data_IF_652524049983
#
_entry.id   IF_652524049983
#
_cell.length_a   1.000
_cell.length_b   1.000
_cell.length_c   1.000
_cell.angle_alpha   90.00
_cell.angle_beta   90.00
_cell.angle_gamma   90.00
#
_symmetry.space_group_name_H-M   'P 1'
#
loop_
_entity.id
_entity.type
_entity.pdbx_description
1 polymer ?
#
# COMPACT_ATOMS: atom_id res chain seq x y z
N UNK A 1 1.57 -12.32 -12.00
CA UNK A 1 1.50 -10.94 -11.47
C UNK A 1 2.46 -10.23 -10.23
N UNK A 2 2.18 -9.00 -9.84
CA UNK A 2 3.23 -8.88 -8.56
C UNK A 2 2.10 -8.90 -7.06
N UNK A 3 2.53 -8.90 -6.63
CA UNK A 3 2.06 -8.96 -5.10
C UNK A 3 2.33 -7.76 -4.28
N UNK A 4 1.89 -6.30 -3.91
CA UNK A 4 1.81 -5.75 -3.04
C UNK A 4 1.05 -5.25 -1.73
N UNK A 5 1.69 -5.18 -0.70
CA UNK A 5 0.93 -5.05 0.36
C UNK A 5 1.25 -3.62 0.80
N UNK A 6 0.38 -2.93 1.35
CA UNK A 6 0.28 -2.13 2.15
C UNK A 6 0.44 -2.03 3.70
N UNK A 7 1.67 -1.87 4.78
CA UNK A 7 1.64 -1.75 5.91
C UNK A 7 1.46 -3.16 6.99
N UNK A 8 0.29 -2.82 7.04
CA UNK A 8 -0.79 -4.21 8.33
C UNK A 8 -1.68 -5.12 7.39
N UNK A 9 -1.86 -4.58 5.87
CA UNK A 9 -1.97 -5.93 5.05
C UNK A 9 -0.75 -6.94 4.87
N UNK A 10 0.26 -6.20 5.46
CA UNK A 10 1.57 -7.22 5.44
C UNK A 10 1.22 -8.89 6.72
N UNK A 11 0.94 -8.62 7.68
CA UNK A 11 0.80 -9.18 8.72
C UNK A 11 -0.79 -10.41 8.05
N UNK A 12 -1.79 -9.87 7.74
CA UNK A 12 -2.58 -10.35 6.97
C UNK A 12 -2.23 -11.24 6.52
N UNK A 13 -1.54 -11.63 5.43
CA UNK A 13 -0.49 -12.09 4.28
C UNK A 13 0.35 -13.31 4.79
N UNK A 14 1.14 -12.61 5.87
CA UNK A 14 2.38 -13.44 6.74
C UNK A 14 1.65 -14.49 7.80
N UNK A 15 0.47 -14.00 8.23
CA UNK A 15 -0.25 -15.47 9.09
C UNK A 15 -0.86 -16.25 7.85
N UNK A 16 -0.75 -15.91 6.68
CA UNK A 16 -1.65 -16.83 5.94
C UNK A 16 -0.24 -17.87 4.79
N UNK A 17 1.01 -17.52 5.52
CA UNK A 17 2.05 -18.09 4.79
C UNK A 17 2.37 -17.39 3.47
N UNK A 18 1.78 -16.02 3.54
CA UNK A 18 1.95 -15.73 1.88
C UNK A 18 3.37 -14.41 1.78
N UNK A 19 3.97 -14.46 1.20
CA UNK A 19 4.97 -13.86 1.60
C UNK A 19 4.48 -12.42 0.19
N UNK A 20 4.51 -11.08 0.30
CA UNK A 20 4.92 -10.46 -0.43
C UNK A 20 5.73 -10.21 -1.55
N UNK A 21 5.68 -9.73 -3.15
CA UNK A 21 7.03 -9.45 -3.59
C UNK A 21 7.27 -8.14 -3.07
N UNK A 22 6.14 -7.25 -2.88
CA UNK A 22 5.92 -5.50 -2.35
C UNK A 22 5.86 -5.60 -0.84
N UNK A 23 6.65 -4.38 0.00
CA UNK A 23 5.91 -4.00 0.72
C UNK A 23 5.62 -2.29 1.18
N UNK A 24 4.91 -1.88 1.22
CA UNK A 24 5.32 -0.25 1.43
C UNK A 24 4.64 0.01 2.02
N UNK A 25 5.14 0.87 2.91
CA UNK A 25 4.98 1.25 4.95
C UNK A 25 5.52 2.74 4.84
N UNK A 26 5.12 3.37 5.87
CA UNK A 26 5.53 4.22 6.93
C UNK A 26 6.35 3.97 8.00
N UNK A 27 5.80 2.41 8.37
CA UNK A 27 6.43 1.16 9.95
C UNK A 27 5.30 1.90 10.84
N UNK A 28 4.09 2.26 10.75
CA UNK A 28 3.27 2.11 11.57
C UNK A 28 2.89 0.71 11.90
N UNK A 29 2.88 0.09 11.27
CA UNK A 29 2.24 -1.43 11.10
C UNK A 29 3.27 -2.53 11.80
N UNK A 30 2.71 -3.76 12.02
CA UNK A 30 3.71 -4.82 12.44
C UNK A 30 5.18 -5.13 11.96
N UNK A 31 6.35 -4.32 12.57
CA UNK A 31 7.21 -4.40 12.39
C UNK A 31 7.91 -6.12 12.17
N UNK A 32 7.24 -6.91 12.88
CA UNK A 32 7.73 -8.64 12.88
C UNK A 32 7.29 -9.36 11.45
N UNK A 33 5.84 -8.52 10.93
CA UNK A 33 5.57 -9.62 9.49
C UNK A 33 6.33 -8.44 8.65
N UNK A 34 6.70 -7.56 9.19
CA UNK A 34 7.38 -6.16 7.95
C UNK A 34 8.98 -6.85 7.81
N UNK A 35 9.55 -7.59 8.92
CA UNK A 35 10.82 -8.27 9.02
C UNK A 35 10.58 -9.85 8.26
N UNK A 36 9.59 -10.48 8.61
CA UNK A 36 9.30 -11.60 7.90
C UNK A 36 9.50 -11.31 6.26
N UNK A 37 8.71 -10.63 6.43
CA UNK A 37 8.77 -10.72 4.38
C UNK A 37 9.93 -10.18 4.02
N UNK A 38 10.61 -9.74 4.04
CA UNK A 38 12.04 -9.30 3.99
C UNK A 38 12.87 -10.36 4.06
N UNK A 39 12.79 -10.92 5.08
CA UNK A 39 13.46 -12.15 5.04
C UNK A 39 13.51 -13.37 3.84
N UNK A 40 12.02 -12.95 3.83
CA UNK A 40 11.29 -14.29 2.66
C UNK A 40 11.79 -13.37 1.45
N UNK A 41 12.23 -12.38 1.23
CA UNK A 41 13.06 -11.60 -0.46
C UNK A 41 12.03 -10.46 -0.67
N UNK A 42 10.82 -10.22 -0.02
CA UNK A 42 10.43 -8.78 -0.84
C UNK A 42 11.36 -7.41 -0.88
N UNK A 43 10.73 -6.80 -1.51
CA UNK A 43 11.47 -4.93 -1.55
C UNK A 43 10.50 -4.91 -0.71
N UNK A 44 11.58 -3.94 0.16
CA UNK A 44 10.73 -2.80 1.09
C UNK A 44 10.77 -1.50 0.85
N UNK A 45 9.29 -0.95 0.79
CA UNK A 45 9.59 0.79 -0.24
C UNK A 45 9.02 1.20 1.28
N UNK A 46 10.14 2.39 1.68
CA UNK A 46 9.58 2.83 3.24
C UNK A 46 9.14 4.22 2.96
N UNK A 47 7.97 4.89 3.23
CA UNK A 47 7.69 5.84 3.08
C UNK A 47 8.48 7.04 4.35
N UNK A 48 9.17 7.97 3.95
CA UNK A 48 9.90 9.25 4.70
C UNK A 48 8.79 10.46 4.61
N UNK A 49 8.58 10.49 6.00
CA UNK A 49 7.52 11.79 6.10
C UNK A 49 7.85 12.22 7.64
N UNK A 50 7.00 13.82 8.14
CA UNK A 50 7.68 14.55 8.98
C UNK A 50 7.33 14.04 10.35
N UNK A 51 6.74 13.25 10.83
CA UNK A 51 6.07 12.21 12.00
C UNK A 51 6.66 10.95 12.02
N UNK A 52 7.42 10.35 11.48
CA UNK A 52 7.87 8.87 11.17
C UNK A 52 9.56 9.04 11.36
N UNK A 53 10.30 10.08 11.41
CA UNK A 53 11.63 9.74 11.60
C UNK A 53 11.90 9.07 12.85
N UNK A 54 11.58 9.37 14.30
CA UNK A 54 12.12 8.22 14.80
C UNK A 54 11.72 6.57 14.53
N UNK A 55 10.65 6.72 14.01
CA UNK A 55 10.74 5.17 13.80
C UNK A 55 11.30 4.63 12.91
N UNK A 56 12.14 5.29 11.72
CA UNK A 56 12.75 5.02 10.70
C UNK A 56 14.39 5.02 11.81
N UNK A 57 14.69 6.42 12.01
CA UNK A 57 15.90 5.71 12.80
C UNK A 57 15.87 4.58 13.93
N UNK A 58 14.72 3.99 14.55
CA UNK A 58 14.75 2.84 15.51
C UNK A 58 14.72 1.48 14.36
N UNK A 59 13.91 1.56 13.19
CA UNK A 59 14.04 0.11 12.65
C UNK A 59 14.77 -0.16 11.41
N UNK A 60 15.16 0.48 10.85
CA UNK A 60 16.00 0.92 9.61
C UNK A 60 16.93 -0.16 9.70
N UNK A 61 17.72 -0.04 10.70
CA UNK A 61 18.99 -1.19 11.47
C UNK A 61 18.46 -2.72 11.14
N UNK A 62 17.50 -2.99 11.76
CA UNK A 62 16.81 -4.30 11.51
C UNK A 62 16.23 -4.64 10.25
N UNK A 63 15.71 -3.76 9.41
CA UNK A 63 15.20 -3.81 8.03
C UNK A 63 16.74 -4.12 7.26
N UNK A 64 17.51 -3.27 7.46
CA UNK A 64 19.00 -3.74 6.40
C UNK A 64 19.52 -4.67 6.90
N UNK A 65 19.62 -5.27 8.35
CA UNK A 65 19.67 -6.47 8.68
C UNK A 65 19.20 -7.70 8.40
N UNK A 66 18.51 -7.83 8.06
CA UNK A 66 16.97 -8.39 7.20
C UNK A 66 17.26 -8.93 5.46
N UNK A 67 17.54 -7.45 5.10
CA UNK A 67 17.40 -7.90 3.09
C UNK A 67 18.32 -6.47 3.17
N UNK A 68 18.84 -6.36 1.57
CA UNK A 68 19.20 -5.55 0.66
C UNK A 68 18.17 -4.67 0.03
N UNK A 69 17.11 -5.27 0.47
CA UNK A 69 15.90 -5.14 -1.03
C UNK A 69 15.28 -3.70 -0.28
N UNK A 70 15.52 -2.34 -0.26
CA UNK A 70 15.08 -1.20 0.60
C UNK A 70 15.20 -0.47 -0.89
N UNK A 71 13.86 0.28 -0.83
CA UNK A 71 13.68 1.46 -1.60
C UNK A 71 12.87 2.36 -0.55
N UNK A 72 13.54 3.88 -0.52
CA UNK A 72 13.22 4.77 0.18
C UNK A 72 11.91 5.84 -0.69
N UNK A 73 10.84 6.06 -0.28
CA UNK A 73 9.75 7.05 -1.03
C UNK A 73 9.72 8.46 0.47
N UNK A 74 9.34 9.38 -0.47
CA UNK A 74 8.92 10.63 0.38
C UNK A 74 7.73 11.11 -0.66
N UNK A 75 6.73 11.93 0.29
CA UNK A 75 5.69 13.10 -0.01
C UNK A 75 6.36 14.12 -0.54
N UNK A 76 7.60 14.61 -0.44
CA UNK A 76 8.02 15.87 -0.58
C UNK A 76 9.00 15.76 -1.95
N UNK A 77 10.19 16.45 -2.31
CA UNK A 77 10.44 16.84 -3.65
C UNK A 77 11.61 15.78 -3.41
N UNK A 78 11.86 14.79 -3.96
CA UNK A 78 13.10 13.68 -3.53
C UNK A 78 14.41 14.49 -3.36
N UNK A 79 15.24 14.17 -2.46
CA UNK A 79 16.38 14.10 -2.78
C UNK A 79 16.94 12.61 -3.00
N UNK A 80 18.46 12.35 -3.82
CA UNK A 80 18.68 10.85 -4.27
C UNK A 80 18.92 10.36 -2.98
N UNK A 81 18.86 9.27 -2.35
CA UNK A 81 18.68 8.64 -3.19
C UNK A 81 16.89 8.31 -3.17
N UNK A 82 16.06 8.97 -2.24
CA UNK A 82 14.68 8.87 -2.61
C UNK A 82 13.97 9.34 -3.58
N UNK A 83 12.90 8.45 -3.77
CA UNK A 83 12.39 8.79 -4.86
C UNK A 83 10.68 9.01 -4.65
N UNK A 84 9.95 9.92 -5.33
CA UNK A 84 8.66 10.11 -5.29
C UNK A 84 7.69 9.29 -6.50
N UNK A 85 6.97 8.80 -6.05
CA UNK A 85 6.24 8.38 -7.56
C UNK A 85 4.43 8.95 -7.13
N UNK A 86 4.23 9.83 -6.24
CA UNK A 86 2.92 10.05 -5.75
C UNK A 86 2.18 9.36 -4.97
N UNK A 87 1.81 9.95 -4.57
CA UNK A 87 -0.01 8.83 -3.42
C UNK A 87 0.41 9.55 -2.28
N UNK A 88 -0.48 9.27 -1.17
CA UNK A 88 -0.50 10.06 0.26
C UNK A 88 -0.56 9.30 1.21
N UNK A 89 -1.14 8.18 0.83
CA UNK A 89 -0.81 6.61 2.45
C UNK A 89 -0.10 5.66 1.56
N UNK A 90 0.03 4.88 2.41
CA UNK A 90 0.75 3.44 1.95
C UNK A 90 0.43 2.63 0.76
N UNK A 91 -1.14 2.44 0.85
CA UNK A 91 -2.43 2.04 -0.09
C UNK A 91 -1.77 2.55 -1.91
N UNK A 92 -2.54 3.87 -1.58
CA UNK A 92 -2.60 5.16 -3.06
C UNK A 92 -1.07 5.05 -3.13
N UNK A 93 0.18 5.04 -2.65
CA UNK A 93 2.05 5.20 -2.73
C UNK A 93 1.76 4.37 -3.58
N UNK A 94 1.39 2.27 -3.60
CA UNK A 94 1.78 1.36 -3.92
C UNK A 94 1.23 1.27 -5.21
N UNK A 95 -0.09 2.07 -5.85
CA UNK A 95 -1.10 2.04 -6.86
C UNK A 95 -0.37 3.03 -7.98
N UNK A 96 0.16 4.40 -7.28
CA UNK A 96 1.07 5.10 -7.79
C UNK A 96 2.38 4.27 -8.48
N UNK A 97 3.21 3.75 -7.80
CA UNK A 97 4.04 3.05 -7.84
C UNK A 97 4.19 1.92 -8.89
N UNK A 98 2.71 1.10 -8.60
CA UNK A 98 2.70 0.62 -9.89
C UNK A 98 2.45 1.11 -11.39
N UNK A 99 1.88 1.96 -11.45
CA UNK A 99 1.32 2.99 -12.71
C UNK A 99 2.89 3.36 -13.50
N UNK A 100 3.62 4.05 -12.39
CA UNK A 100 4.63 4.72 -12.86
C UNK A 100 6.01 3.70 -13.23
N UNK A 101 5.48 2.35 -13.29
CA UNK A 101 6.26 1.03 -13.67
C UNK A 101 5.46 0.13 -14.31
N UNK A 102 4.48 1.01 -15.31
CA UNK A 102 3.81 0.67 -16.79
C UNK A 102 3.30 -0.61 -16.22
N UNK A 103 2.59 -1.06 -15.26
CA UNK A 103 1.49 -2.11 -15.00
C UNK A 103 0.35 -2.56 -15.09
N UNK A 104 0.57 -3.03 -16.19
CA UNK A 104 -0.65 -3.18 -17.44
C UNK A 104 -2.26 -3.34 -16.56
N UNK A 105 -2.07 -3.89 -15.81
CA UNK A 105 -3.91 -3.47 -14.41
C UNK A 105 -3.19 -3.74 -13.07
N UNK A 106 -3.69 -2.33 -12.89
CA UNK A 106 -4.12 -2.70 -11.29
C UNK A 106 -5.28 -3.20 -10.33
N UNK A 107 -4.82 -3.72 -9.69
CA UNK A 107 -6.62 -4.49 -8.88
C UNK A 107 -5.70 -4.13 -7.29
N UNK A 108 -6.94 -2.97 -6.46
CA UNK A 108 -6.77 -2.79 -4.84
C UNK A 108 -7.92 -4.20 -4.54
N UNK A 109 -7.24 -4.33 -2.93
CA UNK A 109 -7.97 -5.22 -2.04
C UNK A 109 -7.90 -5.00 -0.93
N UNK A 110 -8.40 -4.94 -0.40
CA UNK A 110 -8.75 -4.43 0.99
C UNK A 110 -8.19 -3.14 1.12
N UNK A 111 -8.25 -1.78 0.01
CA UNK A 111 -8.08 -0.48 -0.09
C UNK A 111 -9.48 0.12 0.27
N UNK A 112 -10.36 0.05 1.11
CA UNK A 112 -11.51 0.91 1.52
C UNK A 112 -11.61 2.29 1.36
N UNK A 113 -11.95 3.00 0.66
CA UNK A 113 -12.43 4.62 0.89
C UNK A 113 -13.81 4.86 1.68
N UNK A 114 -14.29 3.87 2.40
CA UNK A 114 -15.49 4.21 3.68
C UNK A 114 -15.37 4.85 4.52
N UNK A 115 -16.06 5.05 5.71
CA UNK A 115 -15.83 4.89 6.37
C UNK A 115 -15.74 4.31 7.82
N UNK A 116 -15.14 2.82 7.17
CA UNK A 116 -14.94 1.77 8.34
C UNK A 116 -13.56 1.70 8.23
N UNK A 117 -12.78 1.41 9.40
CA UNK A 117 -11.17 1.20 9.27
C UNK A 117 -11.09 -0.17 9.71
N UNK A 118 -10.54 -1.29 9.05
CA UNK A 118 -10.28 -2.28 9.21
C UNK A 118 -9.32 -2.67 10.36
N UNK A 119 -9.64 -3.50 11.52
CA UNK A 119 -8.72 -3.54 12.39
C UNK A 119 -7.51 -3.97 11.97
N UNK A 120 -6.82 -4.13 11.30
CA UNK A 120 -5.35 -4.10 10.49
C UNK A 120 -4.84 -3.19 10.10
N UNK A 121 -5.70 -1.87 10.15
CA UNK A 121 -4.99 -0.31 9.93
C UNK A 121 -3.88 -0.10 10.94
N UNK A 122 -4.13 -0.47 11.95
CA UNK A 122 -3.20 -0.19 13.19
C UNK A 122 -2.99 -1.09 14.34
N UNK A 123 -1.64 -1.60 15.04
CA UNK A 123 -1.29 -2.94 15.40
C UNK A 123 -2.12 -2.69 16.40
N UNK A 124 -2.80 -2.19 16.92
CA UNK A 124 -3.52 -1.80 18.39
C UNK A 124 -4.87 -2.29 18.19
N UNK A 125 -5.36 -1.80 17.39
CA UNK A 125 -7.03 -2.26 16.72
C UNK A 125 -7.68 -3.84 17.34
N UNK A 126 -8.08 -3.73 18.07
CA UNK A 126 -8.73 -5.34 18.03
C UNK A 126 -9.92 -5.56 16.86
N UNK A 127 -10.52 -4.65 16.61
CA UNK A 127 -11.87 -5.14 15.71
C UNK A 127 -11.57 -3.64 14.92
N UNK A 128 -12.82 -3.90 13.88
CA UNK A 128 -13.00 -2.46 13.21
C UNK A 128 -13.44 -1.48 13.37
N UNK A 129 -13.43 -0.40 12.92
CA UNK A 129 -14.00 1.32 14.13
C UNK A 129 -14.31 1.84 12.83
N UNK A 130 -15.08 2.94 13.07
CA UNK A 130 -15.40 3.96 12.76
C UNK A 130 -13.97 4.96 11.98
N UNK A 131 -13.92 5.35 10.78
CA UNK A 131 -12.93 6.31 10.86
C UNK A 131 -13.29 7.78 11.07
N UNK A 132 -12.60 8.34 11.90
CA UNK A 132 -12.94 9.90 12.34
C UNK A 132 -11.51 10.66 11.96
N UNK A 133 -11.94 12.05 11.86
CA UNK A 133 -10.60 13.00 12.02
C UNK A 133 -10.10 13.08 11.01
N UNK A 134 -8.96 13.36 10.80
CA UNK A 134 -7.21 13.01 10.38
C UNK A 134 -7.71 11.77 9.34
N UNK A 135 -8.04 10.55 9.77
CA UNK A 135 -8.21 9.03 8.92
C UNK A 135 -9.22 9.63 8.02
N UNK A 136 -10.35 10.04 7.95
CA UNK A 136 -11.37 9.95 7.03
C UNK A 136 -10.55 11.60 5.85
N UNK A 137 -9.73 12.43 6.05
CA UNK A 137 -9.46 12.93 5.22
C UNK A 137 -8.12 12.38 4.65
N UNK A 138 -7.61 11.49 4.94
CA UNK A 138 -6.61 10.97 4.64
C UNK A 138 -6.95 9.99 3.31
N UNK A 139 -8.03 9.50 3.50
CA UNK A 139 -8.86 8.47 2.60
C UNK A 139 -9.59 9.27 1.65
N UNK A 140 -10.09 10.32 1.84
CA UNK A 140 -11.05 11.07 1.07
C UNK A 140 -9.28 11.69 0.27
N UNK A 141 -8.58 12.01 0.72
CA UNK A 141 -7.73 12.29 -0.34
C UNK A 141 -6.76 11.41 -1.08
N UNK A 142 -6.46 9.86 -0.46
CA UNK A 142 -6.08 8.87 -1.35
C UNK A 142 -7.38 8.56 -2.44
N UNK A 143 -8.32 8.70 -2.03
CA UNK A 143 -9.56 8.57 -3.16
C UNK A 143 -9.39 9.17 -4.10
N UNK A 144 -9.20 10.76 -3.96
CA UNK A 144 -9.37 11.88 -5.06
C UNK A 144 -8.21 11.57 -6.03
N UNK A 145 -6.83 11.44 -5.28
CA UNK A 145 -5.67 10.91 -6.05
C UNK A 145 -5.50 9.49 -6.67
N UNK A 146 -6.24 8.54 -6.25
CA UNK A 146 -6.63 7.56 -7.11
C UNK A 146 -7.29 7.82 -8.68
N UNK A 147 -8.47 8.29 -7.84
CA UNK A 147 -9.25 9.01 -9.25
C UNK A 147 -8.46 10.06 -10.50
N UNK A 148 -7.60 11.04 -9.76
CA UNK A 148 -6.93 11.65 -10.96
C UNK A 148 -5.68 10.86 -11.42
N UNK A 149 -5.21 9.94 -11.03
CA UNK A 149 -4.50 8.78 -11.53
C UNK A 149 -4.75 8.54 -12.95
N UNK A 150 -6.18 7.47 -12.65
CA UNK A 150 -7.32 7.01 -13.13
C UNK A 150 -7.88 7.85 -14.39
N UNK A 151 -8.32 9.22 -14.29
CA UNK A 151 -9.41 10.03 -14.94
C UNK A 151 -7.79 10.49 -15.99
N UNK A 152 -6.48 10.84 -15.15
CA UNK A 152 -5.51 12.05 -16.35
C UNK A 152 -4.95 10.79 -17.12
N UNK A 153 -4.37 9.46 -16.81
CA UNK A 153 -3.46 8.86 -17.24
C UNK A 153 -4.57 7.29 -17.85
N UNK A 154 -5.01 7.20 -17.27
CA UNK A 154 -5.99 6.27 -18.10
C UNK A 154 -5.16 4.47 -18.02
N UNK A 155 -5.11 4.48 -16.97
CA UNK A 155 -4.28 3.14 -16.56
C UNK A 155 -5.76 1.97 -15.81
N UNK A 156 -5.61 0.72 -16.33
CA UNK A 156 -6.69 -0.19 -16.22
C UNK A 156 -6.56 -0.36 -14.44
N UNK A 157 -7.54 0.10 -13.37
CA UNK A 157 -7.42 0.16 -12.06
C UNK A 157 -8.50 -0.30 -12.02
N UNK A 158 -8.74 -1.58 -11.14
CA UNK A 158 -9.70 -2.35 -10.89
C UNK A 158 -9.54 -1.90 -9.03
N UNK A 159 -11.30 -2.16 -7.97
CA UNK A 159 -11.43 -2.38 -6.83
C UNK A 159 -12.43 -3.19 -6.75
N UNK A 160 -12.12 -3.76 -5.44
CA UNK A 160 -13.54 -4.26 -4.95
C UNK A 160 -13.94 -3.82 -3.89
N UNK A 161 -13.94 -2.40 -3.74
CA UNK A 161 -14.21 -1.30 -2.66
C UNK A 161 -15.35 -1.11 -3.10
N UNK A 162 -16.62 -0.71 -2.09
CA UNK A 162 -18.07 -0.40 -2.38
C UNK A 162 -17.65 1.06 -2.73
N UNK A 163 -16.75 1.91 -2.06
CA UNK A 163 -16.68 2.70 -3.06
C UNK A 163 -15.26 3.40 -3.87
N UNK A 164 -15.88 3.08 -5.05
CA UNK A 164 -14.89 3.20 -6.44
C UNK A 164 -14.35 4.59 -6.17
N UNK A 165 -13.14 5.05 -6.60
CA UNK A 165 -12.51 6.14 -6.93
C UNK A 165 -13.19 6.13 -8.62
N UNK A 166 -13.78 7.70 -9.04
CA UNK A 166 -14.14 7.82 -10.22
C UNK A 166 -12.95 7.77 -11.20
N UNK A 167 -13.04 6.79 -12.37
CA UNK A 167 -12.42 6.12 -13.47
C UNK A 167 -11.23 4.93 -13.27
N UNK A 168 -12.04 4.53 -12.07
CA UNK A 168 -11.75 2.96 -11.40
C UNK A 168 -12.99 2.09 -12.26
N UNK A 169 -12.83 0.89 -11.89
CA UNK A 169 -13.51 -0.55 -12.29
C UNK A 169 -13.78 -0.92 -11.05
N UNK A 170 -14.85 -0.97 -10.59
CA UNK A 170 -15.57 -1.60 -9.13
C UNK A 170 -15.80 -3.51 -9.88
N UNK A 171 -14.84 -4.39 -9.19
CA UNK A 171 -15.17 -5.63 -9.28
C UNK A 171 -15.82 -6.40 -7.94
N UNK A 172 -16.13 -7.90 -8.07
CA UNK A 172 -16.35 -7.92 -6.99
C UNK A 172 -15.17 -9.17 -6.64
N UNK A 173 -15.32 -9.93 -5.44
CA UNK A 173 -13.85 -10.08 -5.07
C UNK A 173 -13.90 -12.12 -5.80
N UNK A 174 -15.46 -12.16 -5.97
CA UNK A 174 -15.32 -13.80 -6.68
C UNK A 174 -15.03 -13.53 -8.10
N UNK A 175 -14.97 -12.37 -8.60
CA UNK A 175 -14.43 -12.41 -9.90
C UNK A 175 -12.82 -11.91 -9.47
N UNK A 176 -12.20 -11.89 -9.09
CA UNK A 176 -10.69 -11.68 -9.15
C UNK A 176 -9.75 -12.99 -9.67
N UNK A 177 -10.23 -14.00 -9.77
CA UNK A 177 -9.06 -15.01 -10.60
C UNK A 177 -9.31 -14.91 -11.69
N UNK A 178 -10.50 -14.71 -12.50
CA UNK A 178 -10.45 -14.88 -13.75
C UNK A 178 -9.68 -13.17 -14.32
N UNK A 179 -10.08 -12.37 -13.41
CA UNK A 179 -9.80 -10.77 -14.22
C UNK A 179 -7.73 -11.36 -13.91
N UNK A 180 -7.43 -11.85 -13.17
CA UNK A 180 -5.52 -12.52 -12.42
C UNK A 180 -5.02 -13.06 -13.52
N UNK A 181 -6.54 -14.25 -14.08
CA UNK A 181 -5.86 -15.29 -15.16
C UNK A 181 -5.67 -14.66 -17.23
N UNK A 182 -6.89 -14.22 -16.93
CA UNK A 182 -6.83 -13.34 -18.54
C UNK A 182 -5.69 -12.46 -19.15
N UNK A 183 -4.53 -12.76 -18.60
CA UNK A 183 -3.51 -11.71 -18.83
C UNK A 183 -2.88 -13.20 -20.35
N UNK A 184 -2.46 -11.92 -21.54
CA UNK A 184 -2.14 -12.08 -22.95
C UNK A 184 -0.48 -12.77 -22.09
#
# INVERSE_FOLDING_TARGET
FTLTSADGATGALIERGITPHIVVTDLDGDLDSILSAARGGSLVVVHAHGDNVEKIASYMGRILSATRRVLGTTQVEPMPPLQNFGGFTDGDRAVFMASSHGASQIIMVGMDFGEVVGRRSKPWLRRDVAAKGDKLKKLKIAHDLVSWLAVNFNPRIYTVSSRAPPGTTRIRIEDLEEIVRCQP
#
